data_IF_412053047111
#
_entry.id   IF_412053047111
#
_cell.length_a   1.000
_cell.length_b   1.000
_cell.length_c   1.000
_cell.angle_alpha   90.00
_cell.angle_beta   90.00
_cell.angle_gamma   90.00
#
_symmetry.space_group_name_H-M   'P 1'
#
loop_
_entity.id
_entity.type
_entity.pdbx_description
1 polymer ?
#
# COMPACT_ATOMS: atom_id res chain seq x y z
N UNK A 1 53.63 -13.45 -32.38
CA UNK A 1 53.19 -13.44 -31.37
C UNK A 1 52.82 -12.39 -30.97
N UNK A 2 53.73 -10.87 -31.11
CA UNK A 2 53.07 -9.09 -30.47
C UNK A 2 51.67 -8.81 -31.44
N UNK A 3 51.34 -9.37 -32.59
CA UNK A 3 50.33 -9.31 -33.43
C UNK A 3 49.27 -9.52 -33.16
N UNK A 4 49.35 -11.46 -32.65
CA UNK A 4 48.39 -11.87 -31.98
C UNK A 4 47.95 -11.74 -30.72
N UNK A 5 49.11 -11.48 -29.76
CA UNK A 5 48.46 -10.66 -28.28
C UNK A 5 47.69 -9.26 -28.18
N UNK A 6 48.34 -8.89 -29.41
CA UNK A 6 47.16 -7.10 -29.36
C UNK A 6 46.41 -7.24 -30.01
N UNK A 7 45.81 -8.42 -30.81
CA UNK A 7 44.58 -9.06 -31.72
C UNK A 7 43.68 -9.30 -29.82
N UNK A 8 44.17 -10.53 -29.58
CA UNK A 8 43.48 -10.95 -28.02
C UNK A 8 43.10 -9.61 -27.44
N UNK A 9 44.09 -9.33 -27.05
CA UNK A 9 43.64 -7.64 -25.76
C UNK A 9 42.59 -7.00 -26.24
N UNK A 10 42.59 -6.58 -27.90
CA UNK A 10 41.69 -5.70 -28.36
C UNK A 10 40.34 -6.26 -28.47
N UNK A 11 40.76 -7.43 -28.27
CA UNK A 11 39.01 -8.23 -28.42
C UNK A 11 38.66 -8.39 -26.92
N UNK A 12 39.19 -8.86 -25.85
CA UNK A 12 38.91 -8.68 -24.46
C UNK A 12 38.42 -7.09 -23.92
N UNK A 13 39.34 -6.23 -24.69
CA UNK A 13 38.73 -4.66 -24.26
C UNK A 13 37.32 -4.59 -24.68
N UNK A 14 36.94 -4.65 -26.09
CA UNK A 14 35.57 -5.09 -26.97
C UNK A 14 34.89 -6.11 -26.42
N UNK A 15 35.25 -6.94 -25.93
CA UNK A 15 33.92 -7.50 -24.45
C UNK A 15 33.75 -7.31 -23.38
N UNK A 16 34.83 -6.44 -22.77
CA UNK A 16 34.88 -5.56 -21.71
C UNK A 16 33.68 -4.07 -22.13
N UNK A 17 33.74 -3.78 -23.07
CA UNK A 17 32.94 -2.86 -23.58
C UNK A 17 31.30 -3.13 -23.41
N UNK A 18 31.52 -4.61 -24.38
CA UNK A 18 30.08 -4.24 -24.14
C UNK A 18 29.36 -5.03 -23.30
N UNK A 19 30.17 -5.72 -22.02
CA UNK A 19 29.41 -5.71 -20.93
C UNK A 19 29.05 -4.60 -19.70
N UNK A 20 29.67 -3.31 -20.12
CA UNK A 20 29.86 -2.26 -19.41
C UNK A 20 28.38 -1.53 -19.99
N UNK A 21 27.69 -1.81 -21.09
CA UNK A 21 26.29 -1.38 -21.73
C UNK A 21 25.17 -2.52 -21.63
N UNK A 22 25.48 -3.36 -20.79
CA UNK A 22 24.15 -3.89 -20.09
C UNK A 22 23.85 -2.86 -19.48
N UNK A 23 22.56 -2.39 -19.94
CA UNK A 23 21.64 -1.12 -18.96
C UNK A 23 20.89 -2.28 -17.82
N UNK A 24 21.57 -1.72 -16.47
CA UNK A 24 20.52 -2.42 -15.56
C UNK A 24 19.41 -2.40 -15.67
N UNK A 25 18.81 -3.65 -15.75
CA UNK A 25 16.93 -2.92 -16.12
C UNK A 25 16.76 -2.65 -14.54
N UNK A 26 15.90 -1.48 -15.05
CA UNK A 26 15.04 -0.61 -14.13
C UNK A 26 13.75 -1.58 -13.80
N UNK A 27 13.70 -2.15 -12.80
CA UNK A 27 12.28 -2.61 -12.17
C UNK A 27 12.05 -2.12 -10.95
N UNK A 28 10.84 -1.88 -10.36
CA UNK A 28 10.06 -1.36 -9.33
C UNK A 28 9.16 -2.34 -8.98
N UNK A 29 9.77 -2.55 -7.98
CA UNK A 29 8.41 -3.68 -6.97
C UNK A 29 7.21 -3.22 -5.93
N UNK A 30 5.90 -3.29 -6.53
CA UNK A 30 4.88 -2.55 -6.00
C UNK A 30 4.04 -3.94 -5.49
N UNK A 31 3.76 -3.66 -3.54
CA UNK A 31 3.24 -4.28 -3.25
C UNK A 31 1.70 -3.48 -2.79
N UNK A 32 0.59 -4.11 -3.08
CA UNK A 32 -0.91 -2.91 -2.49
C UNK A 32 -2.05 -4.21 -2.75
N UNK A 33 -3.30 -3.23 -2.42
CA UNK A 33 -4.19 -3.53 -2.20
C UNK A 33 -4.65 -4.20 -3.67
N UNK A 34 -5.23 -5.10 -4.34
CA UNK A 34 -6.24 -5.92 -5.76
C UNK A 34 -6.47 -4.54 -6.17
N UNK A 35 -6.70 -4.11 -7.46
CA UNK A 35 -7.46 -2.84 -8.39
C UNK A 35 -7.04 -1.70 -7.80
N UNK A 36 -5.87 -1.48 -6.81
CA UNK A 36 -5.63 0.21 -6.53
C UNK A 36 -4.25 0.92 -7.68
N UNK A 37 -4.31 0.07 -8.74
CA UNK A 37 -3.72 0.63 -10.22
C UNK A 37 -4.61 -0.37 -11.28
N UNK A 38 -4.63 0.94 -12.30
CA UNK A 38 -4.78 0.70 -13.58
C UNK A 38 -4.16 0.32 -14.44
N UNK A 39 -4.08 -0.86 -15.14
CA UNK A 39 -3.24 -1.56 -16.09
C UNK A 39 -2.08 -0.48 -16.86
N UNK A 40 -3.61 0.84 -17.33
CA UNK A 40 -3.09 1.43 -18.46
C UNK A 40 -2.04 2.70 -17.52
N UNK A 41 -2.31 2.67 -16.57
CA UNK A 41 -1.11 3.86 -15.70
C UNK A 41 -0.09 2.76 -15.47
N UNK A 42 0.22 2.03 -14.97
CA UNK A 42 1.43 0.77 -15.11
C UNK A 42 2.27 1.35 -16.33
N UNK A 43 1.55 0.68 -17.42
CA UNK A 43 1.82 0.33 -18.78
C UNK A 43 2.38 2.20 -19.65
N UNK A 44 1.88 2.86 -18.80
CA UNK A 44 2.06 4.35 -19.34
C UNK A 44 3.52 4.41 -18.48
N UNK A 45 3.23 4.58 -17.06
CA UNK A 45 4.61 4.85 -16.44
C UNK A 45 5.77 4.07 -16.54
N UNK A 46 5.49 2.78 -17.42
CA UNK A 46 7.05 1.76 -17.62
C UNK A 46 7.19 2.80 -19.07
N UNK A 47 6.27 2.53 -20.64
CA UNK A 47 7.00 3.95 -21.38
C UNK A 47 7.45 4.81 -21.20
N UNK A 48 7.03 5.58 -20.18
CA UNK A 48 7.63 7.31 -19.96
C UNK A 48 8.92 6.91 -19.15
N UNK A 49 9.04 5.92 -18.68
CA UNK A 49 10.35 5.49 -17.23
C UNK A 49 11.24 4.80 -17.93
N UNK A 50 11.10 4.03 -18.82
CA UNK A 50 11.77 2.87 -18.99
C UNK A 50 12.39 1.83 -17.89
N UNK A 51 10.97 2.00 -16.81
CA UNK A 51 11.44 1.30 -15.33
C UNK A 51 10.26 -0.13 -15.79
N UNK A 52 10.46 -1.15 -15.28
CA UNK A 52 9.23 -2.14 -15.43
C UNK A 52 9.07 -2.25 -14.06
N UNK A 53 7.39 -2.44 -14.28
CA UNK A 53 6.95 -2.48 -13.00
C UNK A 53 5.98 -4.09 -12.33
N UNK A 54 6.62 -4.56 -11.43
CA UNK A 54 6.08 -6.13 -11.32
C UNK A 54 5.09 -5.22 -9.68
N UNK A 55 3.76 -6.08 -10.08
CA UNK A 55 3.07 -5.69 -9.34
C UNK A 55 2.32 -6.62 -8.67
N UNK A 56 2.23 -6.82 -7.27
CA UNK A 56 2.05 -7.87 -6.75
C UNK A 56 0.71 -7.27 -5.94
N UNK A 57 -0.13 -8.38 -5.16
CA UNK A 57 -1.28 -7.69 -4.28
C UNK A 57 -1.55 -8.34 -3.45
N UNK A 58 -2.59 -8.40 -2.44
CA UNK A 58 -2.56 -8.57 -0.89
C UNK A 58 -3.94 -8.38 -0.67
N UNK A 59 -4.80 -9.57 0.23
CA UNK A 59 -6.05 -9.08 0.26
C UNK A 59 -6.30 -8.19 1.57
N UNK A 60 -5.15 -9.10 2.37
CA UNK A 60 -5.33 -7.65 3.60
C UNK A 60 -4.46 -7.80 4.49
N UNK A 61 -4.18 -6.38 5.13
CA UNK A 61 -2.98 -5.70 5.47
C UNK A 61 -2.54 -6.96 6.74
N UNK A 62 -3.34 -7.44 7.46
CA UNK A 62 -2.78 -9.01 8.40
C UNK A 62 -1.65 -10.09 7.22
N UNK A 63 -2.63 -10.19 6.09
CA UNK A 63 -1.31 -11.01 4.98
C UNK A 63 -0.40 -10.24 4.97
N UNK A 64 -0.31 -9.51 4.37
CA UNK A 64 1.10 -8.21 3.93
C UNK A 64 2.02 -7.98 5.15
N UNK A 65 1.34 -7.69 6.34
CA UNK A 65 2.23 -7.47 7.24
C UNK A 65 2.92 -9.08 7.75
N UNK A 66 2.35 -9.92 7.95
CA UNK A 66 2.53 -11.44 8.09
C UNK A 66 3.97 -12.02 7.04
N UNK A 67 3.75 -11.24 5.61
CA UNK A 67 4.64 -11.24 4.98
C UNK A 67 5.50 -11.01 4.69
N UNK A 68 5.25 -9.72 5.33
CA UNK A 68 6.87 -8.57 5.50
C UNK A 68 7.76 -8.99 7.04
N UNK A 69 7.13 -9.75 7.69
CA UNK A 69 7.62 -10.63 8.94
C UNK A 69 8.45 -11.72 8.79
N UNK A 70 8.17 -12.24 7.78
CA UNK A 70 8.56 -14.09 7.68
C UNK A 70 9.73 -13.59 5.84
N UNK A 71 9.31 -12.66 5.54
CA UNK A 71 10.58 -12.53 4.19
C UNK A 71 11.26 -11.36 4.20
N UNK A 72 12.08 -11.49 3.49
CA UNK A 72 12.65 -10.04 3.18
C UNK A 72 11.60 -9.23 2.62
N UNK A 73 11.80 -8.04 3.38
CA UNK A 73 11.17 -6.76 3.09
C UNK A 73 11.62 -5.95 1.92
N UNK A 74 12.95 -6.36 1.62
CA UNK A 74 13.81 -6.01 0.37
C UNK A 74 13.26 -6.35 -0.86
N UNK A 75 12.65 -7.24 -0.83
CA UNK A 75 11.92 -7.64 -2.26
C UNK A 75 10.63 -6.55 -2.61
N UNK A 76 10.40 -5.49 -2.18
CA UNK A 76 9.31 -4.23 -2.19
C UNK A 76 10.14 -3.12 -2.30
N UNK A 77 10.05 -2.05 -3.29
CA UNK A 77 10.36 -0.51 -3.33
C UNK A 77 9.14 0.21 -2.62
N UNK A 78 7.35 0.07 -3.16
CA UNK A 78 7.05 0.82 -2.36
C UNK A 78 5.70 -0.41 -1.55
N UNK A 79 5.16 -0.22 -0.97
CA UNK A 79 3.89 -1.16 -0.22
C UNK A 79 2.63 -0.03 -0.08
N UNK A 80 1.34 -0.06 -0.49
CA UNK A 80 0.68 0.56 0.08
C UNK A 80 -0.03 0.34 0.86
N UNK A 81 0.08 0.80 1.78
CA UNK A 81 -1.02 0.11 2.90
C UNK A 81 -1.81 0.88 3.49
N UNK A 82 -2.72 0.44 4.62
CA UNK A 82 -3.62 0.99 5.42
C UNK A 82 -2.63 1.60 6.67
N UNK A 83 -2.88 2.87 7.24
CA UNK A 83 -2.21 3.74 7.72
C UNK A 83 -1.56 2.96 9.01
N UNK A 84 -2.67 2.30 10.20
CA UNK A 84 -2.22 0.85 11.36
C UNK A 84 -1.19 0.10 10.62
N UNK A 85 -1.18 -0.27 9.77
CA UNK A 85 -0.15 -1.11 8.97
C UNK A 85 1.50 -0.09 8.95
N UNK A 86 1.38 1.26 7.80
CA UNK A 86 2.23 2.12 8.11
C UNK A 86 2.89 2.13 9.63
N UNK A 87 2.18 2.61 10.42
CA UNK A 87 2.65 2.44 12.04
C UNK A 87 3.69 1.35 12.93
N UNK A 88 2.94 -0.32 12.11
CA UNK A 88 3.37 -1.07 12.57
C UNK A 88 4.74 -0.88 11.69
N UNK A 89 4.74 -1.09 10.19
CA UNK A 89 6.18 -1.14 9.54
C UNK A 89 7.40 0.01 9.92
N UNK A 90 7.01 1.20 10.83
CA UNK A 90 7.64 2.19 10.73
C UNK A 90 8.10 1.44 12.51
N UNK A 91 7.44 1.16 13.76
CA UNK A 91 7.44 0.27 14.87
C UNK A 91 8.97 -0.21 14.47
N UNK A 92 8.14 -0.85 13.34
CA UNK A 92 9.44 -2.40 13.56
C UNK A 92 10.80 -1.94 11.99
N UNK A 93 11.17 -0.87 12.11
CA UNK A 93 12.49 -0.40 11.42
C UNK A 93 11.97 -0.93 9.73
N UNK A 94 11.08 -1.02 9.38
CA UNK A 94 10.80 -1.89 8.40
C UNK A 94 10.56 -0.48 6.77
N UNK A 95 10.49 0.84 7.30
CA UNK A 95 10.13 1.42 6.07
C UNK A 95 11.88 2.30 6.34
N UNK A 96 11.75 2.62 4.72
CA UNK A 96 13.02 3.98 4.57
C UNK A 96 12.08 5.26 4.93
N UNK A 97 13.01 6.27 5.19
CA UNK A 97 12.48 7.54 5.25
C UNK A 97 12.82 8.35 3.72
N UNK A 98 11.40 9.19 3.32
CA UNK A 98 11.72 9.35 2.33
C UNK A 98 12.81 10.97 1.93
N UNK A 99 13.18 10.96 1.20
CA UNK A 99 13.90 12.46 0.42
C UNK A 99 12.40 13.28 -0.26
N UNK A 100 12.24 13.98 0.51
CA UNK A 100 11.33 15.32 0.09
C UNK A 100 11.63 15.66 -1.31
N UNK A 101 12.99 16.04 -0.96
CA UNK A 101 13.66 17.13 -2.38
C UNK A 101 13.10 15.96 -3.66
N UNK A 102 13.09 14.60 -3.98
CA UNK A 102 12.87 13.73 -4.93
C UNK A 102 11.25 13.79 -4.95
N UNK A 103 10.61 14.64 -4.65
CA UNK A 103 8.84 14.77 -4.75
C UNK A 103 8.36 15.70 -4.89
N UNK A 104 8.98 16.00 -6.55
CA UNK A 104 8.14 17.32 -7.24
C UNK A 104 7.33 17.57 -6.84
N UNK A 105 5.93 16.84 -6.98
CA UNK A 105 4.63 16.96 -6.56
C UNK A 105 3.88 17.25 -5.17
N UNK A 106 5.10 17.15 -4.25
CA UNK A 106 4.58 16.89 -2.93
C UNK A 106 3.35 18.19 -2.48
N UNK A 107 3.55 19.47 -3.35
CA UNK A 107 2.86 20.47 -3.18
C UNK A 107 1.25 20.35 -3.46
N UNK A 108 1.18 19.13 -4.49
CA UNK A 108 -0.54 18.73 -4.55
C UNK A 108 -1.19 17.87 -3.85
N UNK A 109 0.06 17.40 -3.10
CA UNK A 109 -1.00 16.39 -1.69
C UNK A 109 -2.36 17.19 -1.19
N UNK A 110 -3.21 16.82 -1.12
CA UNK A 110 -4.02 18.07 0.19
C UNK A 110 -3.59 17.75 1.74
N UNK A 111 -3.68 18.96 1.91
CA UNK A 111 -3.25 19.23 3.70
C UNK A 111 -3.50 18.34 4.92
N UNK A 112 -4.99 17.95 5.04
CA UNK A 112 -5.72 17.22 5.61
C UNK A 112 -5.06 16.24 5.81
N UNK A 113 -4.55 15.72 4.94
CA UNK A 113 -4.11 14.02 4.90
C UNK A 113 -2.66 13.93 5.23
N UNK A 114 -1.87 14.92 5.81
CA UNK A 114 -0.64 15.09 6.16
C UNK A 114 -0.33 15.37 7.64
N UNK A 115 0.89 14.45 7.69
CA UNK A 115 1.31 15.03 9.69
C UNK A 115 0.04 13.69 9.87
N UNK A 116 -0.24 13.03 10.10
CA UNK A 116 -1.32 11.98 10.52
C UNK A 116 -0.82 11.35 11.89
N UNK A 117 -0.91 10.80 12.75
CA UNK A 117 -0.77 10.24 14.39
C UNK A 117 -0.02 9.02 13.74
N UNK A 118 -0.08 8.00 12.22
CA UNK A 118 0.73 6.98 12.56
C UNK A 118 2.38 7.15 11.59
N UNK A 119 2.04 8.48 10.90
CA UNK A 119 3.77 8.94 10.30
C UNK A 119 3.70 10.66 10.52
N UNK A 120 3.91 10.95 11.65
CA UNK A 120 3.61 12.71 11.97
C UNK A 120 5.37 12.92 11.11
N UNK A 121 5.41 14.61 10.21
CA UNK A 121 6.24 14.91 9.46
C UNK A 121 6.03 13.98 8.36
N UNK A 122 5.13 13.15 7.85
CA UNK A 122 5.19 12.46 6.38
C UNK A 122 6.82 12.05 6.03
N UNK A 123 7.38 11.33 7.43
CA UNK A 123 8.78 10.99 6.89
C UNK A 123 8.97 9.85 6.28
N UNK A 124 7.74 9.18 6.63
CA UNK A 124 7.98 7.18 5.73
C UNK A 124 7.52 7.28 4.66
N UNK A 125 6.22 7.87 4.50
CA UNK A 125 4.45 7.89 4.11
C UNK A 125 3.97 8.65 3.11
N UNK A 126 3.50 8.45 1.86
CA UNK A 126 2.35 9.63 1.31
C UNK A 126 0.95 9.08 1.20
N UNK A 127 -0.01 10.06 1.23
CA UNK A 127 -1.45 9.32 1.00
C UNK A 127 -1.56 9.19 0.26
N UNK A 128 -2.25 8.22 -0.20
CA UNK A 128 -2.13 7.90 -1.65
C UNK A 128 -4.24 8.08 -1.42
N UNK A 129 -4.90 7.42 -0.85
CA UNK A 129 -6.45 7.69 -0.96
C UNK A 129 -6.94 7.39 0.87
N UNK A 130 -7.81 7.76 0.66
CA UNK A 130 -8.90 8.11 2.06
C UNK A 130 -10.37 7.65 2.14
N UNK A 131 -10.94 7.00 2.70
CA UNK A 131 -12.37 6.35 3.07
C UNK A 131 -12.84 6.15 3.89
N UNK A 132 -14.14 5.98 4.50
CA UNK A 132 -14.87 5.64 5.43
C UNK A 132 -15.65 4.40 4.79
N UNK A 133 -16.04 3.53 5.79
CA UNK A 133 -16.82 2.39 5.88
C UNK A 133 -18.65 3.66 5.41
N UNK A 134 -19.24 2.90 4.91
CA UNK A 134 -20.74 3.52 4.75
C UNK A 134 -21.69 1.89 4.69
N UNK A 135 -23.06 2.36 5.03
CA UNK A 135 -23.73 1.36 4.99
C UNK A 135 -24.34 1.67 3.70
N UNK A 136 -24.94 0.64 2.84
CA UNK A 136 -25.74 1.00 1.49
C UNK A 136 -26.76 0.10 1.82
N UNK A 137 -28.07 0.18 1.73
CA UNK A 137 -29.22 -0.34 1.07
C UNK A 137 -30.25 0.12 0.14
N UNK A 138 -31.00 -0.98 -0.25
CA UNK A 138 -32.67 -0.60 -0.68
C UNK A 138 -33.76 -0.06 0.29
N UNK A 139 -33.64 1.62 0.09
CA UNK A 139 -35.02 1.85 0.85
C UNK A 139 -36.36 1.08 0.50
N UNK A 140 -36.44 0.09 -0.25
CA UNK A 140 -37.62 -0.48 -0.48
C UNK A 140 -37.92 -1.51 0.32
N UNK A 141 -36.25 -2.42 0.65
CA UNK A 141 -36.32 -3.18 1.14
C UNK A 141 -36.53 -3.23 3.20
N UNK A 142 -36.07 -2.18 3.27
CA UNK A 142 -36.01 -1.98 4.97
C UNK A 142 -36.96 -1.45 5.74
N UNK A 143 -37.43 -1.59 6.38
CA UNK A 143 -38.31 -0.86 6.77
C UNK A 143 -37.79 0.59 8.29
N UNK A 144 -38.41 1.94 8.09
CA UNK A 144 -37.84 2.78 8.79
C UNK A 144 -36.34 3.45 7.64
N UNK A 145 -35.61 4.47 9.14
CA UNK A 145 -34.57 4.85 8.07
C UNK A 145 -33.00 4.36 9.15
N UNK A 146 -32.04 4.30 8.09
CA UNK A 146 -31.09 3.65 8.79
C UNK A 146 -29.86 5.23 9.25
N UNK A 147 -29.59 4.99 10.42
CA UNK A 147 -28.63 6.62 10.43
C UNK A 147 -27.46 6.25 11.47
N UNK A 148 -27.79 5.03 11.40
CA UNK A 148 -26.81 4.69 12.56
C UNK A 148 -25.54 3.54 12.41
N UNK A 149 -24.66 2.67 12.19
CA UNK A 149 -24.26 1.29 12.61
C UNK A 149 -25.18 0.40 13.39
N UNK A 150 -25.69 1.29 14.53
CA UNK A 150 -26.30 0.50 15.16
C UNK A 150 -27.68 -0.12 15.00
N UNK A 151 -28.53 0.60 14.26
CA UNK A 151 -29.46 0.06 13.09
C UNK A 151 -29.31 -1.51 12.73
N UNK A 152 -28.39 -1.56 12.50
CA UNK A 152 -27.94 -2.83 11.64
C UNK A 152 -27.95 -4.12 12.54
N UNK A 153 -28.18 -4.10 13.72
CA UNK A 153 -28.40 -5.41 15.20
C UNK A 153 -30.31 -5.53 14.62
N UNK A 154 -31.00 -4.85 13.89
CA UNK A 154 -32.17 -5.34 14.06
C UNK A 154 -32.45 -6.20 13.67
N UNK A 155 -34.16 -7.32 13.99
CA UNK A 155 -34.17 -8.29 13.64
C UNK A 155 -34.49 -8.43 12.07
N UNK A 156 -34.75 -7.41 11.57
CA UNK A 156 -34.86 -7.06 10.06
C UNK A 156 -33.76 -7.87 8.70
N UNK A 157 -32.23 -7.69 9.80
CA UNK A 157 -31.32 -7.93 8.97
C UNK A 157 -30.79 -9.38 8.98
N UNK A 158 -31.20 -10.25 10.32
CA UNK A 158 -31.19 -11.27 10.19
C UNK A 158 -30.59 -11.84 9.00
N UNK A 159 -29.73 -13.08 8.43
CA UNK A 159 -29.63 -13.36 7.45
C UNK A 159 -29.12 -12.36 5.55
N UNK A 160 -30.00 -11.52 6.07
CA UNK A 160 -29.65 -10.27 4.73
C UNK A 160 -28.31 -9.11 4.96
N UNK A 161 -27.59 -9.89 5.85
CA UNK A 161 -26.36 -8.46 6.45
C UNK A 161 -25.21 -8.80 5.20
N UNK A 162 -24.65 -8.02 4.20
CA UNK A 162 -23.22 -8.36 3.70
C UNK A 162 -22.14 -6.98 4.66
N UNK A 163 -21.00 -7.81 5.08
CA UNK A 163 -20.42 -7.35 5.59
C UNK A 163 -18.92 -7.15 5.23
N UNK A 164 -17.81 -6.58 5.36
CA UNK A 164 -16.37 -6.58 5.21
C UNK A 164 -15.94 -7.42 6.14
N UNK A 165 -15.17 -8.44 4.79
CA UNK A 165 -14.49 -9.51 5.40
C UNK A 165 -13.03 -9.11 6.04
N UNK A 166 -12.84 -7.74 6.70
CA UNK A 166 -11.78 -7.12 7.35
C UNK A 166 -12.50 -6.64 8.77
N UNK A 167 -11.35 -7.96 9.62
CA UNK A 167 -11.86 -8.43 11.35
C UNK A 167 -11.45 -6.21 12.15
N UNK A 168 -10.59 -6.12 11.26
CA UNK A 168 -10.28 -3.95 12.54
C UNK A 168 -11.59 -3.74 12.02
N UNK A 169 -11.84 -3.53 10.55
CA UNK A 169 -13.21 -2.45 10.26
C UNK A 169 -14.48 -3.12 11.56
N UNK A 170 -14.33 -4.40 11.40
CA UNK A 170 -15.91 -5.11 11.48
C UNK A 170 -16.10 -4.89 13.18
N UNK A 171 -14.44 -4.61 13.86
CA UNK A 171 -14.03 -4.17 15.43
C UNK A 171 -14.27 -3.54 15.82
N UNK A 172 -13.98 -1.98 15.00
CA UNK A 172 -13.85 -0.50 14.75
C UNK A 172 -15.23 -0.14 14.96
N UNK A 173 -16.35 -0.87 14.31
CA UNK A 173 -17.45 -0.31 13.46
C UNK A 173 -18.21 -0.83 14.94
N UNK A 174 -18.31 -1.88 15.41
CA UNK A 174 -18.64 -2.30 16.49
C UNK A 174 -18.51 -1.74 17.70
N UNK A 175 -17.40 -1.20 17.83
CA UNK A 175 -17.12 -0.11 19.29
C UNK A 175 -17.61 1.42 18.89
N UNK A 176 -17.75 1.83 17.58
CA UNK A 176 -18.86 3.00 17.16
C UNK A 176 -19.72 2.80 17.82
N UNK A 177 -20.23 1.90 17.37
CA UNK A 177 -21.84 1.82 17.74
C UNK A 177 -22.23 0.91 19.39
N UNK A 178 -20.95 0.80 20.00
CA UNK A 178 -20.87 0.97 21.40
C UNK A 178 -20.56 2.25 22.26
N UNK A 179 -20.30 3.21 21.36
CA UNK A 179 -19.95 4.42 21.85
C UNK A 179 -18.44 4.79 22.41
N UNK A 180 -17.75 3.67 21.60
CA UNK A 180 -15.62 4.16 21.89
C UNK A 180 -15.30 4.50 20.68
N UNK A 181 -14.17 4.80 20.57
CA UNK A 181 -13.12 5.20 20.17
C UNK A 181 -13.10 4.10 18.88
N UNK A 182 -12.97 4.15 17.23
CA UNK A 182 -12.57 3.12 16.41
C UNK A 182 -11.22 2.77 16.55
N UNK A 183 -10.05 3.45 17.27
CA UNK A 183 -8.58 3.35 17.42
C UNK A 183 -8.82 3.00 19.05
N UNK A 184 -9.44 2.55 20.03
CA UNK A 184 -9.31 2.38 21.61
C UNK A 184 -8.27 1.65 21.36
N UNK A 185 -7.35 1.41 22.64
CA UNK A 185 -6.35 0.70 23.17
C UNK A 185 -6.64 0.28 23.93
N UNK A 186 -7.54 0.75 24.61
CA UNK A 186 -8.47 -0.14 26.25
C UNK A 186 -8.88 -1.82 26.15
N UNK A 187 -7.96 -2.58 26.76
CA UNK A 187 -8.40 -4.06 26.72
C UNK A 187 -9.80 -4.28 27.50
N UNK A 188 -10.00 -3.22 28.21
CA UNK A 188 -11.92 -3.83 28.55
C UNK A 188 -12.54 -3.42 27.59
N UNK A 189 -12.40 -2.48 26.38
CA UNK A 189 -13.24 -2.61 25.26
C UNK A 189 -13.13 -3.26 24.05
N UNK A 190 -12.32 -3.62 24.00
CA UNK A 190 -11.91 -4.96 22.82
C UNK A 190 -12.34 -5.95 23.14
#
# INVERSE_FOLDING_TARGET
MKKLFAFVLALLLALGAFAALAEEEKVLNIFTWEGYFDETTLSQFEEETGIEVNYSVFATNEEMLLKMQAGDISDYDIILASDYAVSALRKDEKLLPLDKNLLPNWENLNPDYLNQYFDQENIYSVPYTAGSPVIIYDPAQVEGEITSFADLWDEQFVDNLWLIDDARVMIGETLKMLGHSYNTNDPVKL
#
